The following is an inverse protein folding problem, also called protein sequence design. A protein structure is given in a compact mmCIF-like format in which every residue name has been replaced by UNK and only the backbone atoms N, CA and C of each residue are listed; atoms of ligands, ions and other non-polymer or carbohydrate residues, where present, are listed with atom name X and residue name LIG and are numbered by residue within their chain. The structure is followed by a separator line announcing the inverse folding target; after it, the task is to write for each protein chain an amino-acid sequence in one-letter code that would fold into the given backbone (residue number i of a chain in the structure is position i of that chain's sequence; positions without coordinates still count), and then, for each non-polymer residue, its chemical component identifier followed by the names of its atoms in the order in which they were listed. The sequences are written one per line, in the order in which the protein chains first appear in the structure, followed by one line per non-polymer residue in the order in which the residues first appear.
data_IF_410532802627
#
_entry.id   IF_410532802627
#
_cell.length_a   1.000
_cell.length_b   1.000
_cell.length_c   1.000
_cell.angle_alpha   90.00
_cell.angle_beta   90.00
_cell.angle_gamma   90.00
#
_symmetry.space_group_name_H-M   'P 1'
#
loop_
_entity.id
_entity.type
_entity.pdbx_description
1 polymer ?
#
# COMPACT_ATOMS: atom_id res chain seq x y z
N UNK A 1 14.71 8.93 3.23
CA UNK A 1 14.52 7.69 3.69
C UNK A 1 14.45 6.67 2.79
N UNK A 2 15.13 6.10 2.57
CA UNK A 2 15.93 5.06 1.40
C UNK A 2 14.55 3.58 1.57
N UNK A 3 13.77 3.10 1.08
CA UNK A 3 12.98 2.18 1.26
C UNK A 3 13.79 0.53 0.46
N UNK A 4 13.77 -0.23 1.68
CA UNK A 4 14.03 -1.44 1.11
C UNK A 4 13.14 -1.51 -0.14
N UNK A 5 13.78 -2.22 -0.90
CA UNK A 5 12.81 -2.64 -2.26
C UNK A 5 13.74 -3.66 -2.62
N UNK A 6 12.92 -5.03 -3.12
CA UNK A 6 13.35 -5.74 -4.15
C UNK A 6 12.86 -6.24 -5.52
N UNK A 7 13.02 -6.44 -5.85
CA UNK A 7 12.51 -6.87 -7.46
C UNK A 7 13.07 -7.88 -7.79
N UNK A 8 11.98 -9.06 -8.37
CA UNK A 8 12.68 -10.38 -8.19
C UNK A 8 11.70 -10.76 -10.14
N UNK A 9 12.52 -11.57 -10.88
CA UNK A 9 11.91 -11.92 -12.09
C UNK A 9 12.10 -13.31 -12.19
N UNK A 10 10.73 -14.30 -12.53
CA UNK A 10 10.26 -15.40 -12.50
C UNK A 10 10.45 -15.96 -13.84
N UNK A 11 11.32 -16.56 -14.70
CA UNK A 11 10.74 -16.98 -15.76
C UNK A 11 10.67 -16.16 -16.79
N UNK A 12 11.42 -15.03 -16.21
CA UNK A 12 11.75 -13.47 -17.15
C UNK A 12 13.20 -13.45 -17.45
N UNK A 13 13.88 -12.40 -18.38
CA UNK A 13 14.41 -12.07 -18.50
C UNK A 13 14.81 -10.29 -17.66
N UNK A 14 16.04 -10.70 -17.01
CA UNK A 14 15.88 -9.26 -16.07
C UNK A 14 15.96 -7.73 -17.21
N UNK A 15 15.58 -6.62 -17.05
CA UNK A 15 14.96 -5.64 -18.17
C UNK A 15 15.40 -4.43 -16.87
N UNK A 16 16.46 -3.81 -17.33
CA UNK A 16 17.05 -2.36 -16.77
C UNK A 16 15.77 -1.45 -16.73
N UNK A 17 15.32 -1.68 -18.23
CA UNK A 17 14.11 -0.24 -18.25
C UNK A 17 12.88 -0.52 -17.07
N UNK A 18 12.60 -1.64 -16.85
CA UNK A 18 11.48 -1.99 -16.36
C UNK A 18 12.67 -1.87 -14.82
N UNK A 19 13.67 -2.31 -14.09
CA UNK A 19 13.79 -1.69 -13.37
C UNK A 19 13.89 -0.09 -12.92
N UNK A 20 14.44 0.87 -13.40
CA UNK A 20 14.13 2.13 -13.60
C UNK A 20 12.86 2.50 -13.22
N UNK A 21 11.73 1.68 -14.35
CA UNK A 21 10.68 2.40 -13.64
C UNK A 21 9.61 1.49 -12.71
N UNK A 22 9.68 0.44 -12.41
CA UNK A 22 9.46 0.20 -10.49
C UNK A 22 10.17 0.72 -9.75
N UNK A 23 11.57 1.14 -9.53
CA UNK A 23 12.07 1.96 -9.22
C UNK A 23 11.86 3.24 -8.45
N UNK A 24 11.35 4.11 -10.11
CA UNK A 24 10.62 5.40 -9.97
C UNK A 24 9.22 5.48 -9.34
N UNK A 25 8.17 4.31 -9.62
CA UNK A 25 6.85 3.94 -8.75
C UNK A 25 7.10 3.62 -7.12
N UNK A 26 8.28 3.17 -6.95
CA UNK A 26 7.93 2.66 -5.41
C UNK A 26 8.49 3.97 -4.70
N UNK A 27 9.64 4.64 -5.34
CA UNK A 27 9.84 6.22 -4.87
C UNK A 27 8.47 7.11 -4.50
N UNK A 28 7.72 6.83 -5.95
CA UNK A 28 6.68 7.42 -5.51
C UNK A 28 5.38 7.39 -4.57
N UNK A 29 5.30 5.69 -4.66
CA UNK A 29 4.45 5.28 -3.20
C UNK A 29 4.93 5.92 -1.72
N UNK A 30 6.25 5.64 -1.54
CA UNK A 30 7.40 5.98 -0.18
C UNK A 30 6.68 7.30 -0.05
N UNK A 31 6.65 8.31 -1.05
CA UNK A 31 6.07 10.11 -0.73
C UNK A 31 4.47 9.87 0.11
N UNK A 32 3.96 8.88 -0.28
CA UNK A 32 2.55 8.69 -0.61
C UNK A 32 2.16 8.76 1.41
N UNK A 33 2.88 7.51 1.44
CA UNK A 33 3.32 6.86 2.74
C UNK A 33 4.23 6.67 3.30
N UNK A 34 4.61 7.01 4.48
CA UNK A 34 5.61 7.05 5.21
C UNK A 34 5.67 6.23 6.04
N UNK A 35 4.81 5.05 6.30
CA UNK A 35 4.25 3.72 7.26
C UNK A 35 4.97 2.69 6.41
N UNK A 36 5.82 2.58 4.88
CA UNK A 36 5.71 1.36 4.36
C UNK A 36 7.26 1.17 4.89
N UNK A 37 7.43 -0.21 5.24
CA UNK A 37 8.39 -1.05 5.74
C UNK A 37 9.13 -1.57 4.59
N UNK A 38 8.58 -2.51 3.73
CA UNK A 38 9.25 -2.83 3.00
C UNK A 38 8.44 -2.88 2.01
N UNK A 39 8.57 -3.30 0.65
CA UNK A 39 8.13 -3.66 -0.89
C UNK A 39 8.97 -4.60 -1.69
N UNK A 40 7.96 -5.25 -2.23
CA UNK A 40 9.06 -6.61 -3.20
C UNK A 40 7.84 -6.48 -4.44
N UNK A 41 8.36 -6.37 -5.68
CA UNK A 41 7.60 -6.69 -7.00
C UNK A 41 8.31 -7.98 -7.52
N UNK A 42 7.23 -8.69 -8.01
CA UNK A 42 7.53 -10.04 -8.33
C UNK A 42 6.82 -10.20 -10.02
N UNK A 43 7.52 -10.61 -10.84
CA UNK A 43 7.32 -10.31 -12.33
C UNK A 43 7.34 -12.25 -12.83
N UNK A 44 6.16 -12.13 -13.15
CA UNK A 44 6.80 -13.71 -13.65
C UNK A 44 5.39 -13.94 -14.91
N UNK A 45 6.03 -15.25 -15.71
CA UNK A 45 5.01 -15.67 -16.84
C UNK A 45 4.47 -17.01 -16.72
N UNK A 46 3.35 -17.45 -15.62
CA UNK A 46 2.45 -18.38 -15.16
C UNK A 46 1.82 -18.83 -16.80
N UNK A 47 2.62 -20.12 -17.18
CA UNK A 47 2.79 -21.05 -18.20
C UNK A 47 2.98 -20.05 -19.69
N UNK A 48 4.29 -20.71 -20.07
CA UNK A 48 4.38 -20.76 -21.57
C UNK A 48 4.44 -21.91 -22.43
N UNK A 49 2.76 -22.32 -21.88
CA UNK A 49 2.33 -23.47 -22.96
C UNK A 49 1.96 -22.83 -24.34
N UNK A 50 2.45 -23.46 -25.66
CA UNK A 50 1.97 -23.24 -26.83
C UNK A 50 0.76 -23.08 -27.32
N UNK A 51 -0.11 -22.73 -26.43
CA UNK A 51 -1.70 -22.96 -27.32
C UNK A 51 -2.83 -21.45 -26.26
N UNK A 52 -2.08 -21.17 -25.48
CA UNK A 52 -2.96 -20.11 -24.43
C UNK A 52 -1.62 -18.82 -24.39
N UNK A 53 -1.95 -17.52 -24.54
CA UNK A 53 -1.10 -16.59 -24.98
C UNK A 53 -0.11 -16.40 -23.80
N UNK A 54 0.64 -15.70 -24.51
CA UNK A 54 1.81 -15.13 -23.20
C UNK A 54 1.52 -14.65 -22.40
N UNK A 55 1.07 -14.70 -21.22
CA UNK A 55 0.38 -13.99 -20.00
C UNK A 55 1.80 -13.76 -19.16
N UNK A 56 1.93 -12.59 -18.64
CA UNK A 56 2.32 -11.69 -17.83
C UNK A 56 1.95 -11.53 -16.56
N UNK A 57 2.52 -11.88 -15.42
CA UNK A 57 2.14 -11.51 -14.24
C UNK A 57 3.07 -10.13 -13.30
N UNK A 58 2.16 -9.47 -12.82
CA UNK A 58 3.44 -8.24 -12.00
C UNK A 58 2.49 -8.56 -10.43
N UNK A 59 3.45 -8.43 -9.65
CA UNK A 59 2.68 -8.85 -7.72
C UNK A 59 3.51 -7.59 -7.15
N UNK A 60 2.65 -6.74 -6.86
CA UNK A 60 3.49 -5.66 -5.41
C UNK A 60 3.01 -6.33 -4.53
N UNK A 61 3.58 -6.37 -3.65
CA UNK A 61 3.47 -6.39 -2.11
C UNK A 61 3.99 -5.46 -1.62
N UNK A 62 3.16 -4.67 -0.85
CA UNK A 62 3.81 -3.84 0.07
C UNK A 62 3.47 -4.03 2.02
N UNK A 63 4.27 -4.27 2.83
CA UNK A 63 4.11 -4.27 3.99
C UNK A 63 4.15 -2.83 4.90
N UNK A 64 3.04 -2.52 5.58
CA UNK A 64 2.64 -1.49 6.48
C UNK A 64 2.28 -1.99 7.50
N UNK A 65 2.99 -0.77 8.18
CA UNK A 65 2.57 -1.35 10.44
C UNK A 65 1.02 -1.19 10.07
N UNK A 66 0.79 -2.44 10.11
CA UNK A 66 -0.33 -3.28 10.58
C UNK A 66 -1.28 -3.22 9.95
N UNK A 67 -0.97 -3.58 8.36
CA UNK A 67 -1.99 -4.03 7.13
C UNK A 67 -0.99 -4.06 5.96
N UNK A 68 -0.55 -5.25 5.50
CA UNK A 68 0.19 -5.62 4.27
C UNK A 68 -0.97 -5.46 3.02
N UNK A 69 -0.42 -4.86 1.78
CA UNK A 69 -1.33 -4.57 1.08
C UNK A 69 -0.71 -5.48 -0.29
N UNK A 70 -1.15 -6.66 -0.76
CA UNK A 70 -0.49 -7.43 -2.12
C UNK A 70 -1.91 -6.95 -3.24
N UNK A 71 -0.82 -6.90 -4.51
CA UNK A 71 -1.80 -6.67 -5.30
C UNK A 71 -1.10 -7.50 -6.61
N UNK A 72 -1.78 -8.07 -7.80
CA UNK A 72 -0.83 -9.22 -8.71
C UNK A 72 -2.26 -8.16 -10.03
N UNK A 73 -1.78 -8.22 -11.09
CA UNK A 73 -2.03 -8.05 -12.20
C UNK A 73 -1.33 -9.04 -13.41
N UNK A 74 -2.21 -9.16 -14.52
CA UNK A 74 -2.08 -10.15 -15.33
C UNK A 74 -2.41 -9.42 -16.76
N UNK A 75 -1.18 -9.49 -17.75
CA UNK A 75 -1.59 -9.17 -19.44
C UNK A 75 -0.68 -9.73 -20.15
N UNK A 76 -1.08 -9.40 -21.38
CA UNK A 76 -0.44 -10.10 -22.30
C UNK A 76 1.24 -8.97 -22.52
N UNK A 77 1.23 -8.10 -22.21
CA UNK A 77 2.54 -7.16 -21.64
C UNK A 77 2.68 -7.19 -20.05
N UNK A 78 4.17 -7.45 -19.65
CA UNK A 78 4.62 -7.31 -18.75
C UNK A 78 4.45 -6.03 -18.32
N UNK A 79 5.00 -4.94 -19.09
CA UNK A 79 5.28 -3.51 -18.82
C UNK A 79 3.65 -2.74 -18.46
N UNK A 80 2.42 -3.45 -19.24
CA UNK A 80 0.98 -3.23 -18.62
C UNK A 80 0.45 -3.85 -17.29
N UNK A 81 0.84 -4.87 -17.38
CA UNK A 81 0.53 -5.77 -15.90
C UNK A 81 1.49 -5.26 -14.71
N UNK A 82 2.56 -4.58 -15.17
CA UNK A 82 3.25 -3.51 -14.07
C UNK A 82 2.71 -2.58 -13.60
N UNK A 83 2.45 -1.40 -14.72
CA UNK A 83 1.65 -0.29 -14.42
C UNK A 83 0.26 -0.61 -13.98
N UNK A 84 -0.56 -1.43 -14.41
CA UNK A 84 -1.84 -1.79 -13.57
C UNK A 84 -1.81 -1.99 -12.19
N UNK A 85 -0.61 -2.65 -11.70
CA UNK A 85 -0.74 -3.32 -10.87
C UNK A 85 -0.01 -2.09 -9.77
N UNK A 86 1.03 -1.02 -9.93
CA UNK A 86 1.13 0.01 -9.32
C UNK A 86 0.20 0.90 -9.69
N UNK A 87 -1.24 1.17 -10.39
CA UNK A 87 -1.95 2.10 -10.38
C UNK A 87 -2.78 1.56 -8.94
N UNK A 88 -3.55 0.30 -8.91
CA UNK A 88 -4.58 -0.23 -8.52
C UNK A 88 -3.58 -0.39 -6.69
N UNK A 89 -2.44 -0.91 -6.77
CA UNK A 89 -1.41 -0.54 -5.24
C UNK A 89 -1.56 1.08 -4.58
N UNK A 90 -1.39 2.21 -5.48
CA UNK A 90 -1.24 3.44 -5.27
C UNK A 90 -3.04 4.12 -4.71
N UNK A 91 -4.10 3.14 -5.57
CA UNK A 91 -5.15 3.34 -4.69
C UNK A 91 -5.33 2.64 -3.39
N UNK A 92 -5.33 1.66 -3.75
CA UNK A 92 -5.28 0.86 -2.14
C UNK A 92 -4.97 1.33 -1.11
N UNK A 93 -3.55 1.90 -1.05
CA UNK A 93 -2.95 2.87 -0.40
C UNK A 93 -3.21 4.24 0.30
N UNK A 94 -3.95 4.95 -0.82
CA UNK A 94 -4.52 6.69 -0.78
C UNK A 94 -5.80 6.22 0.11
N UNK A 95 -6.77 4.76 -0.07
CA UNK A 95 -7.86 4.27 1.18
C UNK A 95 -7.20 3.91 2.61
N UNK A 96 -5.75 3.34 2.64
CA UNK A 96 -5.80 3.24 4.12
C UNK A 96 -5.38 3.86 4.60
N UNK A 97 -4.56 5.13 4.20
CA UNK A 97 -4.12 6.47 4.65
C UNK A 97 -5.49 7.49 5.13
N UNK A 98 -6.92 7.21 3.96
CA UNK A 98 -7.73 7.94 4.31
C UNK A 98 -8.38 7.54 5.42
N UNK A 99 -8.35 6.23 5.72
CA UNK A 99 -9.31 5.23 6.96
C UNK A 99 -8.25 5.70 8.09
N UNK A 100 -6.80 5.80 8.44
CA UNK A 100 -6.63 5.66 9.04
C UNK A 100 -6.99 7.34 9.77
N UNK A 101 -6.77 8.27 9.61
CA UNK A 101 -7.15 10.02 9.72
C UNK A 101 -8.05 9.83 10.10
N UNK A 102 -9.60 9.24 9.82
CA UNK A 102 -10.73 9.39 10.15
C UNK A 102 -10.68 8.73 11.21
N UNK A 103 -10.07 7.31 11.45
CA UNK A 103 -9.93 6.83 13.01
C UNK A 103 -9.20 7.30 14.14
N UNK A 104 -8.46 8.34 13.61
CA UNK A 104 -7.73 9.40 14.48
C UNK A 104 -8.30 10.63 14.90
N UNK A 105 -9.32 10.84 13.79
CA UNK A 105 -9.73 12.07 14.59
C UNK A 105 -11.06 11.54 15.43
N UNK A 106 -11.84 10.73 15.33
CA UNK A 106 -13.21 9.75 16.34
C UNK A 106 -12.20 9.47 17.83
N UNK A 107 -11.21 9.14 17.57
CA UNK A 107 -10.66 8.87 19.10
C UNK A 107 -10.25 10.29 19.93
N UNK A 108 -10.62 11.17 19.38
CA UNK A 108 -9.78 12.63 19.75
C UNK A 108 -11.25 13.14 20.54
N UNK A 109 -12.55 12.92 20.01
CA UNK A 109 -13.81 13.33 20.63
C UNK A 109 -14.73 12.75 22.01
N UNK A 110 -14.01 11.38 21.81
CA UNK A 110 -14.47 10.86 23.04
C UNK A 110 -13.69 11.26 24.74
N UNK A 111 -13.33 12.70 24.74
CA UNK A 111 -12.70 13.23 26.14
C UNK A 111 -13.76 14.44 26.30
N UNK A 112 -14.96 13.47 26.98
CA UNK A 112 -15.48 14.98 27.78
C UNK A 112 -15.23 14.97 29.06
N UNK A 113 -14.32 15.99 29.41
CA UNK A 113 -14.77 15.83 30.73
C UNK A 113 -15.98 16.29 31.83
N UNK A 114 -15.76 15.39 32.28
CA UNK A 114 -17.24 15.30 33.08
C UNK A 114 -16.87 16.30 33.97
N UNK A 115 -17.21 17.43 34.47
CA UNK A 115 -17.17 18.35 35.25
C UNK A 115 -18.55 18.43 36.02
N UNK A 116 -18.54 17.64 37.01
CA UNK A 116 -19.00 17.34 38.41
C UNK A 116 -19.21 19.01 38.77
N UNK A 117 -20.22 19.57 38.82
CA UNK A 117 -20.85 20.21 39.75
C UNK A 117 -22.19 19.74 40.59
N UNK A 118 -21.83 18.79 41.03
CA UNK A 118 -22.85 18.44 42.76
C UNK A 118 -21.83 18.92 43.68
N UNK A 119 -22.31 20.13 44.21
CA UNK A 119 -21.91 20.61 45.77
C UNK A 119 -23.10 22.15 45.60
N UNK A 120 -24.43 21.59 46.02
CA UNK A 120 -25.05 21.81 46.96
C UNK A 120 -25.01 22.05 48.27
N UNK A 121 -24.67 23.42 48.15
CA UNK A 121 -24.34 24.44 49.65
C UNK A 121 -25.19 25.04 49.65
N UNK A 122 -26.65 24.18 50.37
CA UNK A 122 -27.42 25.18 51.32
C UNK A 122 -26.86 24.47 52.71
N UNK A 123 -26.36 25.86 53.14
CA UNK A 123 -27.09 26.20 54.85
C UNK A 123 -26.52 27.48 55.50
N UNK A 124 -27.58 27.84 55.84
CA UNK A 124 -28.34 29.19 56.59
C UNK A 124 -27.12 29.91 57.73
N UNK A 125 -27.76 30.73 57.60
CA UNK A 125 -26.89 31.79 58.99
C UNK A 125 -28.00 33.19 58.76
#
# INVERSE_FOLDING_TARGET
MTMASNVTYRDLDTSEALNAIINKRLQKLGRFCSDIQHSRVVLDSPHNHKHKGKEFRATVEIDLKGSPITVSQNDTSIHVAVRDAFDVAERKLKSHTQQLQAKRQRKREDITPTISQEDDFDEVG
#
